data_IF_143001343608
#
_entry.id   IF_143001343608
#
_cell.length_a   1.000
_cell.length_b   1.000
_cell.length_c   1.000
_cell.angle_alpha   90.00
_cell.angle_beta   90.00
_cell.angle_gamma   90.00
#
_symmetry.space_group_name_H-M   'P 1'
#
loop_
_entity.id
_entity.type
_entity.pdbx_description
1 polymer ?
#
# COMPACT_ATOMS: atom_id res chain seq x y z
N UNK A 1 -52.79 24.18 31.80
CA UNK A 1 -53.29 23.70 31.20
C UNK A 1 -51.96 23.35 30.61
N UNK A 2 -51.67 21.72 30.14
CA UNK A 2 -50.81 20.78 29.18
C UNK A 2 -49.23 20.68 29.90
N UNK A 3 -49.58 19.20 30.16
CA UNK A 3 -48.28 18.21 29.98
C UNK A 3 -47.33 18.35 29.45
N UNK A 4 -46.28 17.92 29.74
CA UNK A 4 -45.83 16.71 29.33
C UNK A 4 -44.00 16.60 29.42
N UNK A 5 -44.16 15.14 30.20
CA UNK A 5 -42.91 14.45 30.24
C UNK A 5 -41.83 14.33 29.04
N UNK A 6 -40.33 13.80 29.42
CA UNK A 6 -39.77 12.73 28.60
C UNK A 6 -38.37 13.36 28.56
N UNK A 7 -36.96 12.54 28.85
CA UNK A 7 -36.69 10.90 29.16
C UNK A 7 -35.93 11.11 29.04
N UNK A 8 -35.23 10.06 29.93
CA UNK A 8 -33.69 10.02 30.18
C UNK A 8 -32.85 8.94 28.53
N UNK A 9 -31.64 9.49 28.78
CA UNK A 9 -30.39 8.41 28.41
C UNK A 9 -30.22 7.97 26.64
N UNK A 10 -29.51 7.89 26.80
CA UNK A 10 -29.14 7.83 24.80
C UNK A 10 -27.44 7.87 25.05
N UNK A 11 -26.78 7.22 25.37
CA UNK A 11 -25.21 7.13 25.02
C UNK A 11 -25.01 6.61 23.90
N UNK A 12 -25.10 7.71 22.67
CA UNK A 12 -24.85 7.03 21.14
C UNK A 12 -23.56 7.19 20.93
N UNK A 13 -22.40 6.46 21.25
CA UNK A 13 -21.46 5.91 20.84
C UNK A 13 -21.43 6.05 19.43
N UNK A 14 -21.27 6.92 18.72
CA UNK A 14 -20.83 6.89 17.50
C UNK A 14 -19.25 6.42 17.21
N UNK A 15 -19.08 5.48 17.14
CA UNK A 15 -17.79 4.42 16.34
C UNK A 15 -17.93 5.11 15.19
N UNK A 16 -16.90 5.95 15.06
CA UNK A 16 -16.76 6.54 13.64
C UNK A 16 -16.28 5.18 12.82
N UNK A 17 -17.05 4.62 12.33
CA UNK A 17 -16.24 3.98 11.10
C UNK A 17 -15.60 4.79 10.21
N UNK A 18 -13.99 4.39 10.21
CA UNK A 18 -13.13 5.42 9.57
C UNK A 18 -13.92 4.88 8.58
N UNK A 19 -13.92 6.22 8.12
CA UNK A 19 -14.34 6.07 5.96
C UNK A 19 -12.78 5.20 6.09
N UNK A 20 -13.51 4.12 5.09
CA UNK A 20 -11.57 3.42 3.76
C UNK A 20 -11.47 4.65 3.25
N UNK A 21 -10.35 5.11 3.32
CA UNK A 21 -9.44 6.33 2.53
C UNK A 21 -10.00 5.96 1.45
N UNK A 22 -10.39 6.94 0.48
CA UNK A 22 -10.87 7.14 -1.16
C UNK A 22 -9.74 6.45 -1.11
N UNK A 23 -9.22 5.14 -2.33
CA UNK A 23 -8.06 4.43 -2.33
C UNK A 23 -7.73 5.20 -3.85
N UNK A 24 -7.25 6.10 -3.59
CA UNK A 24 -6.88 7.16 -5.13
C UNK A 24 -6.21 5.88 -6.39
N UNK A 25 -7.08 5.71 -7.26
CA UNK A 25 -6.86 4.55 -8.39
C UNK A 25 -5.96 5.79 -8.72
N UNK A 26 -4.66 5.26 -8.67
CA UNK A 26 -3.41 5.77 -9.22
C UNK A 26 -3.52 5.25 -10.95
N UNK A 27 -2.94 6.08 -12.12
CA UNK A 27 -2.83 5.43 -13.20
C UNK A 27 -2.13 6.37 -13.54
N UNK A 28 -1.23 5.47 -14.60
CA UNK A 28 0.33 6.82 -15.33
C UNK A 28 1.61 6.31 -14.43
N UNK A 29 2.40 7.11 -14.66
CA UNK A 29 3.55 7.05 -13.73
C UNK A 29 3.68 7.16 -12.47
N UNK A 30 4.22 5.75 -11.57
CA UNK A 30 4.01 5.61 -10.51
C UNK A 30 5.52 6.10 -9.91
N UNK A 31 6.60 5.30 -10.07
CA UNK A 31 7.96 6.19 -10.67
C UNK A 31 8.54 5.95 -11.73
N UNK A 32 9.79 6.64 -12.47
CA UNK A 32 10.47 5.85 -13.86
C UNK A 32 10.32 5.33 -13.89
N UNK A 33 10.09 4.21 -14.64
CA UNK A 33 9.70 2.93 -14.98
C UNK A 33 8.68 1.90 -14.77
N UNK A 34 8.15 2.13 -13.76
CA UNK A 34 7.08 1.94 -13.66
C UNK A 34 5.60 2.40 -13.75
N UNK A 35 4.91 2.00 -14.04
CA UNK A 35 3.33 2.40 -14.50
C UNK A 35 2.24 1.51 -14.10
N UNK A 36 1.09 1.93 -13.67
CA UNK A 36 -0.56 1.58 -13.80
C UNK A 36 -1.35 2.27 -14.36
N UNK A 37 -1.76 1.39 -15.27
CA UNK A 37 -2.98 1.49 -16.20
C UNK A 37 -4.60 1.25 -15.91
N UNK A 38 -5.13 1.78 -16.24
CA UNK A 38 -7.06 1.98 -15.86
C UNK A 38 -7.13 0.44 -15.42
N UNK A 39 -6.72 -0.63 -15.91
CA UNK A 39 -6.92 -1.78 -15.34
C UNK A 39 -6.51 -2.43 -14.01
N UNK A 40 -5.49 -1.51 -13.33
CA UNK A 40 -4.88 -1.63 -12.24
C UNK A 40 -3.02 -2.79 -12.35
N UNK A 41 -3.03 -3.27 -14.01
CA UNK A 41 -1.98 -3.90 -14.49
C UNK A 41 -0.75 -2.64 -14.27
N UNK A 42 0.18 -3.05 -13.45
CA UNK A 42 1.70 -2.80 -13.51
C UNK A 42 2.38 -3.11 -14.72
N UNK A 43 3.12 -2.31 -15.39
CA UNK A 43 4.01 -2.07 -16.53
C UNK A 43 5.57 -2.05 -15.57
N UNK A 44 6.55 -2.29 -16.00
CA UNK A 44 7.83 -2.81 -15.41
C UNK A 44 8.45 -2.78 -16.20
N UNK A 45 9.56 -1.45 -16.42
CA UNK A 45 10.86 -1.41 -17.33
C UNK A 45 11.54 -2.20 -16.89
N UNK A 46 12.61 -2.94 -18.54
CA UNK A 46 13.32 -3.97 -17.96
C UNK A 46 14.84 -3.32 -17.25
N UNK A 47 15.35 -1.98 -17.32
CA UNK A 47 16.09 -1.54 -16.75
C UNK A 47 15.63 -1.36 -14.88
N UNK A 48 14.69 -1.35 -14.79
CA UNK A 48 14.32 -1.99 -13.17
C UNK A 48 14.28 -2.93 -12.62
N UNK A 49 14.25 -3.81 -13.32
CA UNK A 49 14.21 -5.26 -13.02
C UNK A 49 15.35 -5.32 -11.94
N UNK A 50 16.55 -5.50 -12.42
CA UNK A 50 17.51 -5.51 -11.22
C UNK A 50 17.24 -4.57 -10.10
N UNK A 51 17.07 -3.58 -10.09
CA UNK A 51 17.01 -2.70 -8.56
C UNK A 51 15.70 -3.27 -7.90
N UNK A 52 14.69 -3.91 -8.34
CA UNK A 52 13.28 -4.48 -7.73
C UNK A 52 13.82 -5.78 -7.30
N UNK A 53 14.82 -6.79 -7.74
CA UNK A 53 15.18 -8.03 -7.37
C UNK A 53 16.11 -7.57 -6.09
N UNK A 54 17.01 -6.57 -5.92
CA UNK A 54 18.08 -6.03 -5.60
C UNK A 54 17.33 -6.00 -4.00
N UNK A 55 15.90 -4.88 -4.28
CA UNK A 55 15.33 -4.67 -3.24
C UNK A 55 14.24 -5.90 -1.87
N UNK A 56 14.03 -6.72 -3.39
CA UNK A 56 13.38 -8.03 -2.50
C UNK A 56 13.67 -8.42 -1.48
N UNK A 57 15.42 -8.86 -1.99
CA UNK A 57 16.59 -9.79 -1.11
C UNK A 57 16.98 -8.89 -0.25
N UNK A 58 17.18 -7.16 -0.14
CA UNK A 58 17.24 -7.10 1.30
C UNK A 58 15.93 -6.85 2.20
N UNK A 59 14.59 -6.52 1.34
CA UNK A 59 13.54 -6.87 2.44
C UNK A 59 13.38 -8.11 2.83
N UNK A 60 13.53 -9.03 1.74
CA UNK A 60 13.49 -10.25 2.68
C UNK A 60 13.73 -10.60 4.01
N UNK A 61 15.76 -10.09 3.36
CA UNK A 61 16.27 -10.22 4.61
C UNK A 61 15.96 -8.97 5.86
N UNK A 62 15.61 -8.45 5.82
CA UNK A 62 14.89 -7.36 6.61
C UNK A 62 14.16 -7.69 7.63
N UNK A 63 12.77 -8.59 7.02
CA UNK A 63 11.44 -8.95 7.49
C UNK A 63 11.47 -10.64 7.76
N UNK A 64 12.59 -10.77 7.52
CA UNK A 64 12.73 -12.86 7.37
C UNK A 64 11.34 -13.43 6.89
N UNK A 65 10.96 -13.28 5.82
CA UNK A 65 9.92 -14.14 4.86
C UNK A 65 9.98 -13.61 3.86
N UNK A 66 9.68 -14.60 2.88
CA UNK A 66 9.68 -14.67 1.46
C UNK A 66 9.57 -13.46 0.81
N UNK A 67 10.18 -13.02 0.07
CA UNK A 67 9.57 -11.16 -1.04
C UNK A 67 10.33 -11.47 -1.87
N UNK A 68 9.12 -11.41 -2.72
CA UNK A 68 9.25 -11.22 -4.22
C UNK A 68 9.20 -10.03 -5.03
N UNK A 69 9.61 -9.81 -6.59
CA UNK A 69 9.43 -8.78 -7.09
C UNK A 69 7.71 -8.18 -7.16
N UNK A 70 7.10 -9.64 -7.05
CA UNK A 70 5.51 -8.24 -7.06
C UNK A 70 4.78 -8.12 -5.89
N UNK A 71 5.70 -8.64 -4.78
CA UNK A 71 5.65 -7.91 -3.47
C UNK A 71 6.00 -6.56 -3.41
N UNK A 72 7.44 -6.31 -3.50
CA UNK A 72 7.94 -4.94 -3.83
C UNK A 72 7.24 -3.77 -4.65
N UNK A 73 6.53 -4.75 -5.76
CA UNK A 73 6.28 -3.69 -7.15
C UNK A 73 4.47 -3.50 -6.41
N UNK A 74 3.96 -4.07 -5.48
CA UNK A 74 3.20 -4.09 -5.13
C UNK A 74 3.02 -2.71 -3.67
N UNK A 75 3.84 -3.25 -3.17
CA UNK A 75 4.66 -2.54 -1.93
C UNK A 75 4.83 -0.77 -2.46
N UNK A 76 5.17 -0.50 -3.21
CA UNK A 76 5.87 0.94 -3.88
C UNK A 76 4.26 1.22 -4.41
N UNK A 77 3.39 0.53 -5.30
CA UNK A 77 2.06 1.27 -5.78
C UNK A 77 1.42 1.44 -4.13
N UNK A 78 1.31 0.60 -3.66
CA UNK A 78 0.87 1.29 -2.34
C UNK A 78 1.63 2.53 -1.84
N UNK A 79 2.58 2.09 -1.28
CA UNK A 79 3.58 3.72 -0.95
C UNK A 79 2.76 4.95 -1.74
N UNK A 80 2.82 4.74 -3.11
CA UNK A 80 2.41 5.82 -3.87
C UNK A 80 0.80 6.14 -3.59
N UNK A 81 0.32 5.55 -3.46
CA UNK A 81 -1.81 5.36 -3.54
C UNK A 81 -1.92 5.99 -1.92
N UNK A 82 -0.75 5.65 -0.89
CA UNK A 82 -1.05 6.47 0.52
C UNK A 82 -0.34 7.92 0.26
N UNK A 83 0.29 8.30 -0.37
CA UNK A 83 1.50 9.31 -0.30
C UNK A 83 2.74 9.46 0.33
N UNK A 84 3.17 8.05 0.38
CA UNK A 84 4.55 7.54 0.81
C UNK A 84 5.70 8.07 0.08
N UNK A 85 5.32 7.70 -0.99
CA UNK A 85 5.74 8.06 -2.46
C UNK A 85 5.16 9.18 -3.18
N UNK A 86 6.08 10.18 -3.72
CA UNK A 86 5.35 10.86 -4.80
C UNK A 86 5.61 10.32 -6.22
N UNK A 87 4.59 10.70 -6.62
CA UNK A 87 4.13 9.85 -7.56
C UNK A 87 4.99 10.45 -9.31
N UNK A 88 5.71 9.49 -10.27
CA UNK A 88 6.22 10.35 -11.21
C UNK A 88 7.89 10.21 -10.55
N UNK A 89 7.82 10.67 -9.15
CA UNK A 89 9.91 10.62 -8.69
C UNK A 89 10.57 9.30 -9.07
N UNK A 90 11.66 9.55 -9.03
CA UNK A 90 12.58 8.23 -9.01
C UNK A 90 12.30 7.21 -7.67
N UNK A 91 12.27 6.10 -7.39
CA UNK A 91 12.61 5.86 -6.39
C UNK A 91 13.54 5.98 -4.90
N UNK A 92 13.38 6.84 -3.98
CA UNK A 92 14.48 7.09 -3.08
C UNK A 92 15.82 5.95 -2.57
N UNK A 93 17.21 6.45 -2.71
CA UNK A 93 17.91 5.89 -2.29
C UNK A 93 17.08 4.92 -0.92
N UNK A 94 18.11 3.49 -0.79
CA UNK A 94 17.81 2.80 0.52
C UNK A 94 18.20 3.50 1.69
N UNK A 95 17.15 3.85 2.29
CA UNK A 95 17.87 3.80 3.96
C UNK A 95 16.92 2.93 4.46
N UNK A 96 17.32 3.08 6.34
CA UNK A 96 16.71 2.70 6.91
C UNK A 96 15.56 2.62 7.37
N UNK A 97 14.67 4.00 6.75
CA UNK A 97 13.37 4.56 6.93
C UNK A 97 12.65 4.05 6.15
N UNK A 98 13.26 4.39 4.63
CA UNK A 98 12.54 3.90 3.69
C UNK A 98 12.62 2.40 3.40
N UNK A 99 13.38 1.81 3.75
CA UNK A 99 13.17 0.27 4.12
C UNK A 99 12.27 -0.08 5.31
N UNK A 100 11.74 0.30 6.68
CA UNK A 100 11.36 0.40 7.58
C UNK A 100 9.38 0.41 6.77
N UNK A 101 9.28 1.55 6.10
CA UNK A 101 8.18 2.05 5.39
C UNK A 101 7.48 0.98 4.48
N UNK A 102 8.74 0.39 3.48
CA UNK A 102 8.38 -0.59 2.87
C UNK A 102 7.91 -1.89 2.95
N UNK A 103 9.02 -2.03 4.13
CA UNK A 103 8.32 -3.54 4.76
C UNK A 103 7.31 -3.33 5.47
N UNK A 104 6.30 -2.43 6.28
CA UNK A 104 5.33 -2.24 6.59
C UNK A 104 4.47 -2.63 5.44
N UNK A 105 4.53 -1.69 3.96
CA UNK A 105 3.24 -1.92 3.47
C UNK A 105 3.40 -3.60 2.76
N UNK A 106 4.92 -4.53 2.46
CA UNK A 106 4.81 -5.78 2.22
C UNK A 106 4.74 -6.55 3.60
N UNK A 107 4.27 -6.31 5.07
CA UNK A 107 3.98 -6.48 5.53
C UNK A 107 2.35 -6.59 5.70
N UNK A 108 2.00 -5.70 5.08
CA UNK A 108 0.53 -5.27 5.23
C UNK A 108 -0.60 -6.22 3.75
N UNK A 109 0.49 -6.36 2.82
CA UNK A 109 -0.24 -7.06 1.41
C UNK A 109 -0.10 -8.51 1.82
N UNK A 110 0.99 -9.25 3.36
CA UNK A 110 1.11 -10.67 3.61
C UNK A 110 0.07 -10.49 4.28
N UNK A 111 -0.57 -9.67 5.38
CA UNK A 111 -1.71 -10.19 5.77
C UNK A 111 -3.20 -9.95 5.50
N UNK A 112 -3.19 -9.17 4.27
CA UNK A 112 -4.49 -9.13 3.26
C UNK A 112 -4.73 -10.64 2.42
N UNK A 113 -3.56 -10.57 1.74
CA UNK A 113 -3.58 -12.10 0.75
C UNK A 113 -2.97 -13.10 1.02
N UNK A 114 -2.60 -13.12 2.42
CA UNK A 114 -1.75 -14.38 2.68
C UNK A 114 -0.28 -14.78 1.90
N UNK A 115 0.50 -13.34 1.34
CA UNK A 115 1.42 -13.38 0.64
C UNK A 115 1.55 -13.87 -0.75
N UNK A 116 0.08 -14.27 -1.60
CA UNK A 116 -0.29 -13.86 -2.92
C UNK A 116 -0.70 -12.96 -3.56
N UNK A 117 0.14 -12.32 -4.34
CA UNK A 117 0.17 -11.08 -5.20
C UNK A 117 -0.24 -10.90 -6.79
N UNK A 118 -0.33 -12.52 -7.08
CA UNK A 118 -0.86 -12.98 -8.21
C UNK A 118 -2.00 -13.91 -8.11
N UNK A 119 -3.43 -13.90 -9.01
CA UNK A 119 -4.05 -14.88 -9.03
C UNK A 119 -3.28 -16.18 -9.43
N UNK A 120 -2.94 -17.05 -9.10
CA UNK A 120 -2.36 -18.42 -9.75
C UNK A 120 -3.41 -18.89 -10.57
N UNK A 121 -3.26 -18.60 -12.22
CA UNK A 121 -4.21 -19.15 -13.16
C UNK A 121 -3.87 -20.76 -13.48
#
# INVERSE_FOLDING_TARGET
MTIASTHSDGSRRIIKGQPMAIRRILTGTIVPGIELNHAGQASVDASMGRQLIALALDLESYISRPVDVQHVLAAIILAASNGDLVAGEPLPKPDATWMRMLASHVESIFQQTGGRVSEDD
#
